data_IF_608442312063
#
_entry.id   IF_608442312063
#
_cell.length_a   1.000
_cell.length_b   1.000
_cell.length_c   1.000
_cell.angle_alpha   90.00
_cell.angle_beta   90.00
_cell.angle_gamma   90.00
#
_symmetry.space_group_name_H-M   'P 1'
#
loop_
_entity.id
_entity.type
_entity.pdbx_description
1 polymer ?
#
# COMPACT_ATOMS: atom_id res chain seq x y z
N UNK A 1 -9.72 18.38 15.09
CA UNK A 1 -10.15 17.90 13.80
C UNK A 1 -8.99 19.09 12.95
N UNK A 2 -8.21 18.56 12.19
CA UNK A 2 -6.99 19.39 11.57
C UNK A 2 -6.57 20.69 11.25
N UNK A 3 -6.42 21.78 11.81
CA UNK A 3 -6.68 23.23 11.14
C UNK A 3 -5.36 23.43 9.78
N UNK A 4 -4.47 23.03 9.89
CA UNK A 4 -3.53 23.46 8.40
C UNK A 4 -4.18 23.12 7.38
N UNK A 5 -3.71 24.09 6.57
CA UNK A 5 -3.83 24.28 5.16
C UNK A 5 -3.44 22.67 4.56
N UNK A 6 -2.39 21.66 5.21
CA UNK A 6 -1.68 20.54 4.02
C UNK A 6 -2.29 19.59 5.75
N UNK A 7 -2.37 18.05 5.24
CA UNK A 7 -2.80 16.74 5.68
C UNK A 7 -1.09 16.32 5.65
N UNK A 8 -0.97 16.01 6.65
CA UNK A 8 0.06 14.78 6.41
C UNK A 8 -0.62 13.43 7.29
N UNK A 9 -0.30 12.40 7.00
CA UNK A 9 -0.69 11.19 6.93
C UNK A 9 0.35 10.40 7.62
N UNK A 10 0.34 9.44 8.62
CA UNK A 10 1.50 8.61 9.08
C UNK A 10 0.36 7.40 10.21
N UNK A 11 1.14 6.38 9.91
CA UNK A 11 0.61 4.72 10.86
C UNK A 11 0.79 5.42 12.16
N UNK A 12 0.36 4.57 13.00
CA UNK A 12 0.00 4.44 14.60
C UNK A 12 1.37 4.19 15.20
N UNK A 13 2.29 3.23 14.03
CA UNK A 13 3.44 2.54 14.47
C UNK A 13 4.26 2.87 13.83
N UNK A 14 4.49 4.00 12.52
CA UNK A 14 5.67 4.58 11.97
C UNK A 14 6.13 5.53 12.91
N UNK A 15 7.34 5.15 12.44
CA UNK A 15 8.48 6.59 13.46
C UNK A 15 8.78 7.45 12.37
N UNK A 16 8.32 8.44 12.16
CA UNK A 16 9.15 9.39 11.43
C UNK A 16 10.36 9.76 11.62
N UNK A 17 11.36 10.26 10.63
CA UNK A 17 12.56 11.05 10.92
C UNK A 17 12.30 12.09 11.19
N UNK A 18 13.40 12.70 11.82
CA UNK A 18 13.86 14.29 12.54
C UNK A 18 13.49 15.32 11.09
N UNK A 19 13.70 14.72 10.08
CA UNK A 19 13.48 14.87 8.86
C UNK A 19 12.04 15.02 8.38
N UNK A 20 11.03 14.76 8.60
CA UNK A 20 9.86 14.31 8.11
C UNK A 20 9.00 15.67 7.75
N UNK A 21 9.19 16.25 8.77
CA UNK A 21 7.96 17.28 8.31
C UNK A 21 8.65 18.77 7.49
N UNK A 22 10.25 18.82 7.95
CA UNK A 22 10.83 19.74 7.04
C UNK A 22 10.95 19.22 5.73
N UNK A 23 11.08 18.06 5.66
CA UNK A 23 11.08 17.45 3.92
C UNK A 23 9.78 17.43 3.29
N UNK A 24 8.56 17.79 4.19
CA UNK A 24 7.04 18.24 3.50
C UNK A 24 7.32 19.68 3.22
N UNK A 25 7.67 20.17 4.14
CA UNK A 25 7.67 21.42 3.90
C UNK A 25 8.40 22.33 3.06
N UNK A 26 9.43 22.04 2.86
CA UNK A 26 10.17 22.48 1.58
C UNK A 26 9.64 22.39 0.06
N UNK A 27 9.06 20.86 0.28
CA UNK A 27 8.61 20.83 -1.02
C UNK A 27 7.30 21.26 -1.21
N UNK A 28 6.25 21.87 0.01
CA UNK A 28 5.13 22.55 -0.08
C UNK A 28 5.59 23.77 -0.71
N UNK A 29 6.15 24.17 0.01
CA UNK A 29 6.91 25.74 -0.80
C UNK A 29 7.62 25.99 -1.70
N UNK A 30 8.20 24.78 -2.41
CA UNK A 30 8.26 25.00 -4.05
C UNK A 30 7.36 24.81 -5.04
N UNK A 31 5.78 24.61 -4.33
CA UNK A 31 4.83 24.39 -5.32
C UNK A 31 4.77 23.29 -6.15
N UNK A 32 5.44 22.71 -6.69
CA UNK A 32 5.90 21.70 -7.60
C UNK A 32 4.48 20.71 -7.28
N UNK A 33 3.44 20.53 -6.47
CA UNK A 33 2.72 19.84 -6.43
C UNK A 33 1.76 19.89 -5.16
N UNK A 34 0.44 19.25 -5.41
CA UNK A 34 -0.53 19.21 -3.83
C UNK A 34 -0.51 17.76 -3.26
N UNK A 35 -0.07 16.67 -3.64
CA UNK A 35 0.31 15.55 -3.33
C UNK A 35 1.91 14.92 -2.92
N UNK A 36 1.90 14.99 -2.02
CA UNK A 36 3.51 14.89 -1.95
C UNK A 36 3.54 13.46 -1.34
N UNK A 37 4.48 12.16 -1.36
CA UNK A 37 4.71 10.84 -1.03
C UNK A 37 5.74 10.69 -0.48
N UNK A 38 5.62 10.00 0.65
CA UNK A 38 7.12 10.05 1.53
C UNK A 38 7.61 8.97 1.64
N UNK A 39 8.79 8.38 1.70
CA UNK A 39 9.74 7.38 2.09
C UNK A 39 9.02 6.30 3.27
N UNK A 40 8.43 5.06 2.62
CA UNK A 40 8.10 4.35 4.27
C UNK A 40 9.57 3.04 4.26
N UNK A 41 10.09 2.79 4.78
CA UNK A 41 11.19 1.81 5.07
C UNK A 41 11.02 0.97 6.17
N UNK A 42 12.08 -0.09 6.41
CA UNK A 42 12.10 -0.70 7.75
C UNK A 42 13.17 -0.54 8.10
N UNK A 43 13.04 -0.93 9.64
CA UNK A 43 14.39 -0.77 11.07
C UNK A 43 15.45 -1.57 10.66
N UNK A 44 15.20 -3.08 9.57
CA UNK A 44 15.91 -3.43 8.96
C UNK A 44 15.75 -4.56 7.75
N UNK A 45 16.46 -4.84 7.54
CA UNK A 45 16.43 -6.22 6.15
C UNK A 45 14.98 -7.14 7.04
N UNK A 46 14.33 -7.49 6.15
CA UNK A 46 13.18 -9.19 6.04
C UNK A 46 13.97 -10.07 6.51
N UNK A 47 13.78 -10.85 7.65
CA UNK A 47 14.50 -11.83 8.11
C UNK A 47 13.85 -12.90 7.99
N UNK A 48 12.18 -12.85 7.52
CA UNK A 48 11.12 -13.82 7.52
C UNK A 48 10.54 -13.69 6.32
N UNK A 49 9.60 -15.05 5.77
CA UNK A 49 8.58 -14.66 4.90
C UNK A 49 7.52 -14.35 5.50
N UNK A 50 6.89 -14.26 6.57
CA UNK A 50 5.83 -14.04 7.38
C UNK A 50 6.18 -12.59 8.41
N UNK A 51 6.75 -12.20 7.80
CA UNK A 51 7.06 -10.58 8.38
C UNK A 51 6.82 -9.67 7.20
N UNK A 52 6.28 -8.73 7.54
CA UNK A 52 5.37 -7.77 6.58
C UNK A 52 5.48 -5.98 7.03
N UNK A 53 5.80 -5.36 6.07
CA UNK A 53 5.65 -3.86 6.32
C UNK A 53 5.62 -3.48 5.14
N UNK A 54 4.83 -2.07 5.24
CA UNK A 54 4.86 -1.53 3.76
C UNK A 54 5.91 -0.75 3.20
N UNK A 55 6.47 -1.29 1.99
CA UNK A 55 7.79 -0.84 2.00
C UNK A 55 7.78 0.10 0.49
N UNK A 56 7.91 1.63 0.09
CA UNK A 56 7.87 2.23 -0.32
C UNK A 56 9.07 3.26 -0.70
N UNK A 57 10.06 2.56 -1.46
CA UNK A 57 11.62 3.02 -1.23
C UNK A 57 11.46 3.92 -2.41
N UNK A 58 10.52 3.85 -3.61
CA UNK A 58 10.85 4.63 -4.86
C UNK A 58 9.72 5.76 -5.34
N UNK A 59 8.73 5.52 -4.43
CA UNK A 59 7.41 6.25 -4.52
C UNK A 59 6.43 5.37 -5.54
N UNK A 60 5.14 5.95 -6.05
CA UNK A 60 4.12 5.03 -6.79
C UNK A 60 2.78 4.31 -6.14
N UNK A 61 3.18 4.40 -4.76
CA UNK A 61 2.29 3.91 -3.91
C UNK A 61 1.44 4.67 -3.45
N UNK A 62 1.58 5.73 -2.96
CA UNK A 62 0.31 6.69 -1.99
C UNK A 62 -0.07 5.93 -0.92
N UNK A 63 0.55 5.14 -0.07
CA UNK A 63 0.07 4.76 1.08
C UNK A 63 0.02 5.53 2.07
N UNK A 64 -1.40 5.25 2.79
CA UNK A 64 -1.60 6.25 3.80
C UNK A 64 -0.94 6.18 5.40
N UNK A 65 0.62 5.52 5.79
CA UNK A 65 1.25 5.41 6.11
C UNK A 65 2.22 6.15 6.06
N UNK A 66 2.19 7.02 4.86
CA UNK A 66 3.09 8.30 4.88
C UNK A 66 3.13 8.90 3.55
N UNK A 67 2.46 9.91 3.02
CA UNK A 67 1.98 11.34 2.48
C UNK A 67 1.56 12.24 3.43
N UNK A 68 1.23 13.62 2.43
CA UNK A 68 0.96 14.80 2.27
C UNK A 68 0.17 15.23 1.08
N UNK A 69 -1.14 15.64 1.40
CA UNK A 69 -2.20 16.46 0.90
C UNK A 69 -2.72 17.40 1.20
N UNK A 70 -2.73 18.87 0.05
CA UNK A 70 -3.28 20.32 0.05
C UNK A 70 -4.87 19.69 1.00
N UNK A 71 -5.18 20.00 1.85
CA UNK A 71 -6.37 19.54 2.71
C UNK A 71 -7.43 19.77 1.97
N UNK A 72 -7.55 20.93 0.63
CA UNK A 72 -8.81 21.70 -0.32
C UNK A 72 -9.15 20.16 -1.53
N UNK A 73 -7.80 19.81 -1.74
CA UNK A 73 -7.85 18.70 -2.64
C UNK A 73 -8.12 17.79 -2.25
N UNK A 74 -8.00 16.78 -0.69
CA UNK A 74 -8.66 15.79 -0.36
C UNK A 74 -9.85 15.20 -0.11
N UNK A 75 -10.02 16.72 -0.10
CA UNK A 75 -11.98 16.90 0.23
C UNK A 75 -12.66 16.67 -1.10
N UNK A 76 -11.89 17.59 -2.07
CA UNK A 76 -11.94 17.76 -3.68
C UNK A 76 -12.01 16.26 -3.97
N UNK A 77 -11.41 15.41 -4.09
CA UNK A 77 -11.03 13.62 -4.15
C UNK A 77 -12.30 13.15 -3.60
N UNK A 78 -12.53 13.41 -2.50
CA UNK A 78 -13.83 12.75 -2.06
C UNK A 78 -13.35 11.87 -0.77
N UNK A 79 -12.31 11.90 -0.12
CA UNK A 79 -11.44 11.77 0.91
C UNK A 79 -11.32 10.27 0.58
N UNK A 80 -11.08 9.36 1.67
CA UNK A 80 -11.03 8.13 2.31
C UNK A 80 -12.48 7.16 1.47
N UNK A 81 -12.55 6.16 1.35
CA UNK A 81 -14.01 5.37 0.90
C UNK A 81 -13.96 4.69 2.01
N UNK A 82 -14.80 5.02 3.42
CA UNK A 82 -15.02 4.47 4.67
C UNK A 82 -15.73 2.93 4.66
N UNK A 83 -16.32 2.49 3.08
CA UNK A 83 -17.23 1.44 2.79
C UNK A 83 -16.32 0.16 2.53
N UNK A 84 -15.16 0.54 2.26
CA UNK A 84 -13.74 -0.87 2.42
C UNK A 84 -14.31 -1.50 4.08
N UNK A 85 -14.21 -2.94 3.46
CA UNK A 85 -14.80 -3.91 4.62
C UNK A 85 -13.76 -4.18 5.68
N UNK A 86 -11.95 -3.74 5.29
CA UNK A 86 -11.23 -3.77 6.14
C UNK A 86 -10.31 -3.04 5.39
N UNK A 87 -8.74 -2.78 6.33
CA UNK A 87 -7.81 -2.03 5.61
C UNK A 87 -7.00 -2.92 4.48
N UNK A 88 -7.65 -2.65 3.34
CA UNK A 88 -7.07 -2.69 2.13
C UNK A 88 -7.90 -2.65 1.12
N UNK A 89 -7.24 -2.40 0.16
CA UNK A 89 -7.73 -1.38 -0.85
C UNK A 89 -7.93 0.02 -1.23
N UNK A 90 -8.45 0.37 0.17
CA UNK A 90 -8.65 1.60 0.04
C UNK A 90 -7.88 3.08 -0.40
N UNK A 91 -6.44 2.44 0.14
CA UNK A 91 -5.27 3.33 -0.31
C UNK A 91 -5.08 3.28 -2.07
N UNK A 92 -5.52 2.43 -2.27
CA UNK A 92 -5.30 1.88 -3.58
C UNK A 92 -6.51 2.86 -4.74
N UNK A 93 -7.73 2.65 -3.80
CA UNK A 93 -8.54 3.64 -4.36
C UNK A 93 -8.54 5.05 -4.21
N UNK A 94 -8.07 5.56 -3.44
CA UNK A 94 -7.76 6.67 -2.94
C UNK A 94 -6.28 7.36 -4.07
N UNK A 95 -5.30 6.55 -4.08
CA UNK A 95 -4.71 6.93 -5.24
C UNK A 95 -4.83 6.60 -6.47
N UNK A 96 -5.67 6.00 -6.89
CA UNK A 96 -6.62 5.91 -8.15
C UNK A 96 -6.98 7.50 -8.98
N UNK A 97 -8.19 8.41 -7.86
CA UNK A 97 -8.57 9.15 -7.61
C UNK A 97 -7.81 9.98 -7.49
N UNK A 98 -6.71 10.11 -7.05
CA UNK A 98 -6.02 11.24 -6.62
C UNK A 98 -4.93 11.33 -7.92
N UNK A 99 -4.04 10.09 -8.82
CA UNK A 99 -3.51 11.00 -9.84
C UNK A 99 -4.32 11.03 -11.52
N UNK A 100 -5.95 10.81 -10.87
CA UNK A 100 -7.00 11.23 -12.02
C UNK A 100 -7.07 13.30 -11.86
N UNK A 101 -6.48 13.68 -11.04
CA UNK A 101 -6.45 15.44 -10.71
C UNK A 101 -5.61 15.61 -10.46
N UNK A 102 -4.29 15.32 -9.87
CA UNK A 102 -3.09 15.44 -9.67
C UNK A 102 -2.00 14.80 -9.81
N UNK A 103 -0.90 15.27 -10.11
CA UNK A 103 0.97 14.82 -9.99
C UNK A 103 1.38 14.42 -8.58
N UNK A 104 1.79 13.49 -7.77
CA UNK A 104 1.82 12.77 -6.96
C UNK A 104 3.74 13.08 -7.44
N UNK A 105 4.77 13.68 -6.12
CA UNK A 105 5.66 14.11 -5.95
C UNK A 105 6.46 13.25 -4.94
N UNK A 106 7.62 12.16 -4.97
CA UNK A 106 7.80 11.40 -4.31
C UNK A 106 8.94 12.33 -3.39
N UNK A 107 9.23 12.40 -1.95
CA UNK A 107 9.63 12.62 -1.12
C UNK A 107 10.67 12.21 -0.42
N UNK A 108 11.64 11.69 -0.91
CA UNK A 108 12.72 10.88 -0.49
C UNK A 108 13.25 11.20 1.22
N UNK A 109 13.47 12.79 1.53
CA UNK A 109 13.59 12.95 2.73
C UNK A 109 12.17 12.89 3.64
N UNK A 110 11.09 12.98 3.33
CA UNK A 110 9.99 12.82 4.05
C UNK A 110 10.00 11.09 4.82
N UNK A 111 10.65 10.41 5.54
CA UNK A 111 10.96 9.44 5.76
C UNK A 111 10.51 9.04 6.99
N UNK A 112 9.47 8.04 7.36
CA UNK A 112 9.13 7.34 7.65
C UNK A 112 9.55 5.69 7.89
N UNK A 113 9.97 5.16 9.83
CA UNK A 113 10.68 3.80 9.88
C UNK A 113 8.90 2.83 9.91
N UNK A 114 8.62 1.61 9.35
CA UNK A 114 7.32 1.03 9.79
C UNK A 114 8.03 -0.33 9.98
N UNK A 115 7.93 -0.84 11.44
CA UNK A 115 8.76 -1.77 11.69
C UNK A 115 7.72 -3.06 11.23
N UNK A 116 8.59 -4.25 11.13
CA UNK A 116 8.48 -5.53 10.61
C UNK A 116 7.40 -6.38 11.75
N UNK A 117 6.24 -6.54 11.17
CA UNK A 117 5.44 -7.57 12.21
C UNK A 117 5.22 -8.85 11.06
N UNK A 118 5.31 -9.53 12.03
CA UNK A 118 5.24 -11.53 12.24
C UNK A 118 3.95 -11.38 12.04
N UNK A 119 3.41 -11.90 10.51
CA UNK A 119 1.94 -12.14 10.60
C UNK A 119 1.51 -13.61 10.77
N UNK A 120 -0.24 -13.99 11.40
CA UNK A 120 -0.09 -14.87 11.44
C UNK A 120 -0.68 -15.71 10.23
N UNK A 121 -0.37 -16.78 9.96
CA UNK A 121 -1.25 -17.62 8.48
C UNK A 121 -2.68 -17.54 8.66
N UNK A 122 -3.56 -17.29 7.51
CA UNK A 122 -4.72 -17.97 7.46
C UNK A 122 -5.61 -16.72 8.17
N UNK A 123 -5.23 -15.74 8.62
CA UNK A 123 -5.38 -14.57 8.76
C UNK A 123 -6.00 -13.23 8.02
N UNK A 124 -5.53 -13.54 6.65
CA UNK A 124 -5.72 -12.00 5.99
C UNK A 124 -6.47 -12.18 4.66
N UNK A 125 -6.39 -13.55 3.92
CA UNK A 125 -6.85 -13.36 2.81
C UNK A 125 -8.32 -13.66 2.33
N UNK A 126 -9.20 -13.71 3.77
CA UNK A 126 -10.81 -13.20 3.18
C UNK A 126 -10.89 -11.75 3.51
N UNK A 127 -9.61 -11.39 4.20
CA UNK A 127 -10.04 -9.62 3.95
C UNK A 127 -9.59 -9.16 2.87
N UNK A 128 -8.68 -9.67 2.28
CA UNK A 128 -8.09 -9.42 0.75
C UNK A 128 -8.99 -9.84 0.09
N UNK A 129 -9.79 -10.74 -0.19
CA UNK A 129 -11.33 -11.05 -1.11
C UNK A 129 -11.94 -10.17 -0.68
N UNK A 130 -12.40 -9.88 0.10
CA UNK A 130 -13.55 -8.86 0.63
C UNK A 130 -13.34 -6.99 0.06
N UNK A 131 -11.93 -6.76 0.30
CA UNK A 131 -12.12 -5.62 0.12
C UNK A 131 -11.62 -5.82 -1.55
N UNK A 132 -10.89 -6.86 -2.06
CA UNK A 132 -10.94 -7.00 -3.90
C UNK A 132 -12.27 -6.81 -4.49
N UNK A 133 -13.37 -7.31 -4.27
CA UNK A 133 -14.47 -7.61 -4.60
C UNK A 133 -15.09 -6.49 -4.49
N UNK A 134 -15.45 -5.77 -3.32
CA UNK A 134 -15.45 -3.99 -3.16
C UNK A 134 -14.74 -3.35 -3.82
N UNK A 135 -14.06 -3.32 -4.47
CA UNK A 135 -12.97 -2.61 -5.27
C UNK A 135 -12.94 -2.81 -6.64
N UNK A 136 -13.56 -3.76 -6.99
CA UNK A 136 -13.51 -4.14 -8.54
C UNK A 136 -15.25 -4.21 -8.85
N UNK A 137 -15.73 -4.37 -7.99
CA UNK A 137 -17.18 -3.54 -8.20
C UNK A 137 -17.57 -2.43 -8.32
N UNK A 138 -16.72 -1.53 -7.35
CA UNK A 138 -16.83 -0.06 -6.94
C UNK A 138 -16.29 0.72 -8.46
N UNK A 139 -15.29 -0.03 -9.20
CA UNK A 139 -14.13 0.30 -10.52
C UNK A 139 -15.32 -0.71 -12.13
N UNK A 140 -16.06 -1.23 -11.21
CA UNK A 140 -16.48 -1.61 -12.93
C UNK A 140 -16.03 -2.90 -13.47
N UNK A 141 -14.60 -3.95 -12.58
CA UNK A 141 -13.75 -4.48 -13.35
C UNK A 141 -14.52 -5.75 -13.50
N UNK A 142 -14.08 -5.57 -14.40
CA UNK A 142 -15.02 -7.35 -15.55
C UNK A 142 -14.28 -8.13 -14.88
N UNK A 143 -14.64 -10.22 -14.88
CA UNK A 143 -13.91 -11.28 -14.48
C UNK A 143 -14.15 -11.87 -16.05
N UNK A 144 -13.51 -11.54 -16.98
CA UNK A 144 -13.34 -12.00 -17.99
C UNK A 144 -12.15 -12.81 -18.63
N UNK A 145 -12.00 -13.35 -19.98
CA UNK A 145 -10.77 -13.95 -19.84
C UNK A 145 -9.34 -13.34 -19.72
N UNK A 146 -9.29 -12.38 -20.12
CA UNK A 146 -8.16 -11.56 -20.16
C UNK A 146 -7.70 -10.78 -18.65
N UNK A 147 -8.84 -10.69 -17.66
CA UNK A 147 -8.73 -10.45 -16.51
C UNK A 147 -7.95 -12.00 -15.66
N UNK A 148 -8.68 -13.03 -15.94
CA UNK A 148 -8.06 -14.47 -15.48
C UNK A 148 -6.75 -14.46 -16.13
N UNK A 149 -6.11 -14.56 -17.25
CA UNK A 149 -4.98 -14.43 -17.80
C UNK A 149 -3.78 -13.69 -16.80
N UNK A 150 -4.45 -12.50 -16.63
CA UNK A 150 -3.44 -11.74 -15.95
C UNK A 150 -3.22 -11.96 -14.67
N UNK A 151 -4.30 -12.44 -13.99
CA UNK A 151 -4.34 -13.09 -12.63
C UNK A 151 -3.65 -14.59 -12.68
N UNK A 152 -3.47 -15.02 -13.76
CA UNK A 152 -2.59 -16.60 -13.73
C UNK A 152 -1.37 -16.02 -13.53
N UNK A 153 -0.72 -14.99 -14.83
CA UNK A 153 0.67 -14.23 -14.59
C UNK A 153 1.01 -14.05 -13.31
N UNK A 154 -0.03 -13.19 -12.83
CA UNK A 154 0.87 -12.47 -11.19
C UNK A 154 0.87 -14.01 -10.38
N UNK A 155 0.06 -14.87 -10.59
CA UNK A 155 0.10 -16.07 -9.57
C UNK A 155 1.79 -16.47 -10.11
N UNK A 156 1.46 -16.90 -11.36
CA UNK A 156 3.00 -17.29 -11.70
C UNK A 156 4.17 -16.93 -10.75
N UNK A 157 4.43 -15.65 -11.23
CA UNK A 157 5.20 -14.29 -10.91
C UNK A 157 5.42 -14.68 -9.54
N UNK A 158 4.47 -14.20 -8.62
CA UNK A 158 4.33 -14.30 -7.53
C UNK A 158 4.98 -15.41 -6.90
N UNK A 159 4.45 -16.81 -7.18
CA UNK A 159 4.83 -18.15 -6.83
C UNK A 159 6.99 -18.19 -6.35
N UNK A 160 7.00 -17.81 -7.99
CA UNK A 160 8.83 -18.43 -8.29
C UNK A 160 9.47 -16.89 -6.96
N UNK A 161 9.16 -15.68 -7.49
CA UNK A 161 9.50 -14.72 -6.39
C UNK A 161 9.51 -15.08 -4.67
N UNK A 162 8.24 -15.49 -4.69
CA UNK A 162 8.09 -15.75 -3.00
C UNK A 162 8.67 -17.31 -2.67
N UNK A 163 8.69 -18.09 -3.32
CA UNK A 163 9.50 -19.33 -2.99
C UNK A 163 10.79 -19.03 -2.82
N UNK A 164 11.62 -18.48 -4.07
CA UNK A 164 13.21 -18.02 -3.77
C UNK A 164 13.28 -17.13 -2.67
N UNK A 165 12.09 -16.27 -1.93
CA UNK A 165 11.92 -15.45 -0.44
C UNK A 165 11.68 -16.08 0.49
N UNK A 166 11.05 -17.48 0.12
CA UNK A 166 11.18 -19.08 1.63
C UNK A 166 12.30 -19.74 1.65
N UNK A 167 12.91 -20.06 0.34
CA UNK A 167 14.37 -20.30 0.07
C UNK A 167 15.20 -19.65 0.77
N UNK A 168 15.14 -18.50 0.60
CA UNK A 168 16.04 -17.49 1.32
C UNK A 168 16.25 -17.37 2.89
N UNK A 169 15.05 -17.60 3.13
CA UNK A 169 14.50 -17.74 5.25
C UNK A 169 14.63 -19.00 5.83
N UNK A 170 15.15 -19.90 5.12
CA UNK A 170 15.00 -21.25 5.25
C UNK A 170 13.57 -21.75 5.74
N UNK A 171 12.58 -21.44 4.97
CA UNK A 171 11.43 -22.04 4.61
C UNK A 171 10.30 -21.42 6.59
N UNK A 172 11.08 -20.45 6.97
CA UNK A 172 10.38 -19.40 7.82
C UNK A 172 9.32 -18.53 7.08
N UNK A 173 8.16 -18.96 7.69
CA UNK A 173 7.05 -18.27 6.60
C UNK A 173 6.33 -19.20 6.54
N UNK A 174 6.75 -20.31 5.68
CA UNK A 174 5.67 -21.38 4.77
C UNK A 174 4.05 -21.45 5.08
N UNK A 175 3.48 -21.05 6.27
CA UNK A 175 2.15 -21.56 6.65
C UNK A 175 1.58 -19.74 5.87
N UNK A 176 2.26 -18.76 5.77
CA UNK A 176 2.01 -17.08 5.19
C UNK A 176 1.89 -17.83 3.83
N UNK A 177 3.19 -17.71 3.09
CA UNK A 177 3.34 -18.64 2.18
C UNK A 177 2.03 -18.68 1.08
N UNK A 178 2.04 -20.01 1.82
CA UNK A 178 1.00 -20.84 1.27
C UNK A 178 -0.86 -20.29 1.40
N UNK A 179 -1.18 -19.59 2.54
CA UNK A 179 -2.01 -18.21 2.33
C UNK A 179 -1.64 -17.05 1.32
N UNK A 180 -0.69 -16.86 0.83
CA UNK A 180 -0.73 -16.02 -0.33
C UNK A 180 -0.78 -16.65 -1.77
N UNK A 181 -0.24 -17.94 -1.94
CA UNK A 181 -0.47 -18.51 -3.37
C UNK A 181 -1.90 -19.17 -3.17
N UNK A 182 -2.91 -19.76 -1.95
CA UNK A 182 -4.21 -19.51 -1.70
C UNK A 182 -5.09 -18.30 -2.24
N UNK A 183 -4.37 -17.47 -1.58
CA UNK A 183 -5.45 -16.01 -2.42
C UNK A 183 -5.44 -15.44 -3.68
N UNK A 184 -4.22 -15.89 -4.25
CA UNK A 184 -3.89 -15.50 -5.45
C UNK A 184 -4.65 -16.41 -6.47
N UNK A 185 -5.00 -17.89 -6.06
CA UNK A 185 -5.71 -18.69 -6.54
C UNK A 185 -6.81 -18.20 -6.83
N UNK A 186 -7.45 -18.09 -5.58
CA UNK A 186 -9.03 -17.80 -4.96
C UNK A 186 -9.20 -16.26 -6.34
N UNK A 187 -8.24 -15.80 -6.65
CA UNK A 187 -8.02 -14.06 -7.55
C UNK A 187 -8.51 -14.44 -8.50
N UNK A 188 -7.76 -15.67 -9.24
CA UNK A 188 -8.29 -15.99 -10.65
C UNK A 188 -9.97 -16.50 -10.64
N UNK A 189 -10.54 -16.61 -9.90
CA UNK A 189 -11.56 -17.37 -9.96
C UNK A 189 -12.39 -16.11 -9.51
N UNK A 190 -12.46 -15.10 -8.81
CA UNK A 190 -13.86 -14.30 -8.36
C UNK A 190 -14.77 -13.44 -8.93
#
# INVERSE_FOLDING_TARGET
MAQGEWLLFTDDDCLPTDRWISAYSNEIKSGAAKVLEGLTDAERPRKRFDEESPLNLHGGCLWSCNFAIEKKLFYEVGCFDEEFPFAAMEDLDFHRRVKSKEKIVFVPGAKVIHPWRIVKPFKGYKKWIFSNRYFMAKHNIKVDKSFRFLRIKILINQFFSSSALLVKYSFKGLGFFLEKIWFNVLMVFL
#
